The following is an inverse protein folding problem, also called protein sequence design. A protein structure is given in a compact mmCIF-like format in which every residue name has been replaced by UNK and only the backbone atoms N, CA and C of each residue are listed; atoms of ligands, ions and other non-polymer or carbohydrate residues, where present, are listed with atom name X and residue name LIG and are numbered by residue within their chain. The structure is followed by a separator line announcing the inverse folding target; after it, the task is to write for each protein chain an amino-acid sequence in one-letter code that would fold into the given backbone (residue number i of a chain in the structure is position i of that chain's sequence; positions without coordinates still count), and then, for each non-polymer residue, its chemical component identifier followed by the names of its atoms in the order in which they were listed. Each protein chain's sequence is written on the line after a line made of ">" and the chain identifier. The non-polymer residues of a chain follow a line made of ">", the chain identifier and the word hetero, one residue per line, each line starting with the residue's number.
data_IF_132159060259
#
_entry.id   IF_132159060259
#
_cell.length_a   1.000
_cell.length_b   1.000
_cell.length_c   1.000
_cell.angle_alpha   90.00
_cell.angle_beta   90.00
_cell.angle_gamma   90.00
#
_symmetry.space_group_name_H-M   'P 1'
#
loop_
_entity.id
_entity.type
_entity.pdbx_description
1 polymer ?
#
# COMPACT_ATOMS: atom_id res chain seq x y z
N UNK A 1 -7.77 20.80 -8.12
CA UNK A 1 -6.49 19.83 -8.03
C UNK A 1 -6.29 19.34 -6.87
N UNK A 2 -6.27 18.09 -6.90
CA UNK A 2 -6.36 17.35 -5.61
C UNK A 2 -4.70 16.70 -5.60
N UNK A 3 -4.42 16.79 -4.36
CA UNK A 3 -3.15 16.07 -4.34
C UNK A 3 -2.37 14.96 -3.43
N UNK A 4 -3.67 14.03 -2.94
CA UNK A 4 -3.25 12.18 -2.34
C UNK A 4 -4.66 11.81 -2.53
N UNK A 5 -4.95 10.95 -2.84
CA UNK A 5 -5.83 10.16 -2.99
C UNK A 5 -6.89 10.26 -1.58
N UNK A 6 -6.89 10.63 -0.50
CA UNK A 6 -7.19 10.98 0.56
C UNK A 6 -7.92 12.33 -0.11
N UNK A 7 -7.45 12.98 -0.32
CA UNK A 7 -8.16 14.52 -0.79
C UNK A 7 -9.24 14.32 -1.92
N UNK A 8 -8.88 13.42 -3.00
CA UNK A 8 -9.74 12.85 -4.10
C UNK A 8 -10.96 12.24 -3.66
N UNK A 9 -11.15 11.15 -2.53
CA UNK A 9 -12.02 10.47 -1.90
C UNK A 9 -13.17 11.28 -1.02
N UNK A 10 -12.25 12.62 -0.49
CA UNK A 10 -13.02 13.41 0.28
C UNK A 10 -13.50 14.70 -0.39
N UNK A 11 -12.67 14.85 -1.89
CA UNK A 11 -13.58 15.54 -2.50
C UNK A 11 -14.95 14.87 -3.05
N UNK A 12 -15.19 13.71 -3.64
CA UNK A 12 -15.76 12.85 -3.57
C UNK A 12 -16.83 12.39 -2.89
N UNK A 13 -16.97 12.35 -1.16
CA UNK A 13 -17.48 12.30 -0.02
C UNK A 13 -18.52 13.53 -0.28
N UNK A 14 -17.73 14.39 -0.04
CA UNK A 14 -18.71 15.96 -0.08
C UNK A 14 -19.19 16.29 -1.18
N UNK A 15 -19.22 15.57 -2.69
CA UNK A 15 -20.21 15.82 -3.90
C UNK A 15 -19.56 16.58 -4.21
N UNK A 16 -18.20 17.19 -4.56
CA UNK A 16 -17.47 18.06 -5.39
C UNK A 16 -16.79 16.91 -6.64
N UNK A 17 -17.50 15.96 -6.75
CA UNK A 17 -16.62 15.29 -7.73
C UNK A 17 -17.76 14.10 -7.76
N UNK A 18 -17.99 13.41 -9.05
CA UNK A 18 -18.74 12.25 -9.00
C UNK A 18 -17.38 11.04 -8.77
N UNK A 19 -16.32 10.68 -9.94
CA UNK A 19 -15.51 9.95 -9.89
C UNK A 19 -13.90 10.19 -9.15
N UNK A 20 -13.31 9.46 -9.04
CA UNK A 20 -11.69 9.63 -8.88
C UNK A 20 -10.46 8.82 -8.87
N UNK A 21 -9.21 9.16 -9.45
CA UNK A 21 -8.21 8.02 -9.20
C UNK A 21 -7.75 7.71 -7.67
N UNK A 22 -7.80 6.89 -7.33
CA UNK A 22 -7.46 6.49 -5.94
C UNK A 22 -7.10 5.25 -5.48
N UNK A 23 -6.60 4.95 -4.56
CA UNK A 23 -6.01 3.30 -3.79
C UNK A 23 -7.59 2.84 -2.82
N UNK A 24 -7.27 1.42 -3.06
CA UNK A 24 -8.89 1.02 -2.58
C UNK A 24 -9.08 1.10 -1.03
N UNK A 25 -7.67 0.94 -0.27
CA UNK A 25 -7.82 1.10 1.01
C UNK A 25 -8.37 2.48 1.69
N UNK A 26 -8.17 3.70 0.80
CA UNK A 26 -8.98 5.20 0.87
C UNK A 26 -10.09 5.02 0.60
N UNK A 27 -10.41 4.42 -0.72
CA UNK A 27 -12.24 4.59 -0.85
C UNK A 27 -12.88 3.64 0.04
N UNK A 28 -12.48 2.19 0.50
CA UNK A 28 -12.98 1.78 1.94
C UNK A 28 -13.32 3.08 3.30
N UNK A 29 -12.11 3.48 3.66
CA UNK A 29 -12.09 4.55 4.11
C UNK A 29 -13.22 5.29 4.59
N UNK A 30 -13.48 5.85 3.23
CA UNK A 30 -14.44 6.87 3.06
C UNK A 30 -15.89 6.15 2.39
N UNK A 31 -16.13 5.15 2.90
CA UNK A 31 -17.33 4.07 2.34
C UNK A 31 -17.65 4.61 0.93
N UNK A 32 -16.85 4.27 -0.05
CA UNK A 32 -16.87 4.65 -1.73
C UNK A 32 -16.81 3.46 -2.13
N UNK A 33 -17.75 3.19 -3.38
CA UNK A 33 -17.64 2.12 -4.44
C UNK A 33 -16.21 2.49 -4.73
N UNK A 34 -15.27 1.29 -5.13
CA UNK A 34 -14.21 0.83 -5.90
C UNK A 34 -13.84 0.03 -7.25
N UNK A 35 -13.63 0.83 -8.17
CA UNK A 35 -13.91 -0.66 -9.60
C UNK A 35 -12.21 -0.29 -9.52
N UNK A 36 -11.98 -1.54 -9.84
CA UNK A 36 -10.24 -2.18 -9.83
C UNK A 36 -10.22 -1.71 -11.35
N UNK A 37 -8.63 -1.14 -11.52
CA UNK A 37 -8.37 -0.66 -12.63
C UNK A 37 -6.93 -0.85 -13.14
N UNK A 38 -6.08 -1.08 -12.07
CA UNK A 38 -4.39 -1.33 -12.21
C UNK A 38 -3.98 -1.29 -11.02
N UNK A 39 -3.19 -2.22 -10.75
CA UNK A 39 -2.40 -2.56 -8.98
C UNK A 39 -1.02 -1.34 -9.16
N UNK A 40 -1.35 -0.91 -7.91
CA UNK A 40 0.13 -0.13 -8.29
C UNK A 40 1.36 -0.77 -7.20
N UNK A 41 2.44 -0.56 -7.26
CA UNK A 41 3.48 -1.13 -6.70
C UNK A 41 4.57 -0.88 -6.25
N UNK A 42 4.58 -0.73 -4.88
CA UNK A 42 5.40 0.09 -4.41
C UNK A 42 6.40 -0.88 -3.52
N UNK A 43 7.71 -0.03 -3.46
CA UNK A 43 9.19 -0.76 -3.05
C UNK A 43 9.39 0.55 -1.23
N UNK A 44 10.15 -0.60 -0.70
CA UNK A 44 10.79 -0.07 0.62
C UNK A 44 11.67 0.42 0.12
N UNK A 45 12.24 2.23 0.52
CA UNK A 45 13.54 2.43 0.33
C UNK A 45 14.60 2.53 1.56
N UNK A 46 15.61 2.05 1.51
CA UNK A 46 16.54 1.49 2.79
C UNK A 46 17.92 2.67 2.40
N UNK A 47 17.91 3.90 3.34
CA UNK A 47 19.60 3.91 3.01
C UNK A 47 20.77 2.72 3.19
N UNK A 48 21.57 3.22 2.04
CA UNK A 48 22.58 2.00 1.73
C UNK A 48 23.54 1.38 2.58
N UNK A 49 23.97 2.14 3.98
CA UNK A 49 24.54 2.24 4.94
C UNK A 49 23.95 1.44 5.56
N UNK A 50 22.80 1.35 5.91
CA UNK A 50 21.80 0.99 6.90
C UNK A 50 21.11 -0.52 6.41
N UNK A 51 22.04 -1.01 5.59
CA UNK A 51 20.93 -2.37 4.94
C UNK A 51 21.45 -3.58 5.80
N UNK A 52 22.81 -2.88 6.24
CA UNK A 52 23.70 -4.56 7.36
C UNK A 52 22.92 -4.64 8.65
N UNK A 53 22.47 -3.30 9.33
CA UNK A 53 21.93 -2.98 10.38
C UNK A 53 20.73 -4.01 10.96
N UNK A 54 20.84 -4.67 12.04
CA UNK A 54 19.70 -5.63 12.77
C UNK A 54 18.42 -5.01 12.52
N UNK A 55 18.07 -3.73 12.53
CA UNK A 55 16.46 -3.45 12.42
C UNK A 55 16.15 -3.60 10.91
N UNK A 56 16.98 -3.87 10.28
CA UNK A 56 16.39 -3.63 8.31
C UNK A 56 16.24 -5.10 8.14
N UNK A 57 17.23 -5.85 8.94
CA UNK A 57 17.34 -7.35 9.15
C UNK A 57 15.82 -7.57 9.65
N UNK A 58 15.20 -7.30 10.66
CA UNK A 58 14.02 -7.74 11.41
C UNK A 58 12.99 -7.58 10.84
N UNK A 59 13.32 -6.03 9.79
CA UNK A 59 11.80 -5.64 9.36
C UNK A 59 11.73 -6.77 7.71
N UNK A 60 13.20 -6.91 7.07
CA UNK A 60 12.68 -8.16 6.15
C UNK A 60 12.40 -9.55 6.29
N UNK A 61 12.84 -9.82 7.59
CA UNK A 61 12.32 -11.11 8.03
C UNK A 61 10.98 -11.52 8.26
N UNK A 62 10.49 -9.82 9.00
CA UNK A 62 8.72 -10.02 8.92
C UNK A 62 8.25 -9.01 7.45
N UNK A 63 8.55 -8.72 6.61
CA UNK A 63 7.89 -8.87 5.35
C UNK A 63 8.05 -10.30 4.51
N UNK A 64 8.95 -10.64 5.11
CA UNK A 64 8.88 -12.16 4.80
C UNK A 64 8.65 -13.55 5.33
N UNK A 65 7.73 -12.96 6.09
CA UNK A 65 6.86 -14.02 7.26
C UNK A 65 5.64 -14.90 6.88
N UNK A 66 5.37 -15.87 6.72
CA UNK A 66 3.84 -15.95 6.34
C UNK A 66 2.78 -15.70 6.78
N UNK A 67 2.99 -15.64 8.38
CA UNK A 67 2.15 -15.08 9.33
C UNK A 67 1.67 -13.35 8.90
N UNK A 68 2.60 -12.89 9.09
CA UNK A 68 2.87 -11.30 8.07
C UNK A 68 2.13 -11.00 7.03
N UNK A 69 2.20 -11.97 6.10
CA UNK A 69 1.85 -11.95 4.72
C UNK A 69 -0.02 -12.42 4.51
N UNK A 70 0.10 -13.38 5.51
CA UNK A 70 -1.50 -13.94 5.56
C UNK A 70 -2.31 -12.60 6.03
N UNK A 71 -1.97 -12.09 7.48
CA UNK A 71 -2.64 -10.90 8.09
C UNK A 71 -2.94 -9.93 7.39
N UNK A 72 -1.84 -9.85 5.95
CA UNK A 72 -1.81 -8.33 5.41
C UNK A 72 -2.96 -8.84 3.77
N UNK A 73 -2.73 -9.51 3.36
CA UNK A 73 -3.71 -10.23 2.32
C UNK A 73 -5.15 -10.58 2.45
N UNK A 74 -5.06 -10.88 3.97
CA UNK A 74 -6.39 -11.79 4.07
C UNK A 74 -7.24 -10.21 4.33
N UNK A 75 -6.89 -9.13 4.63
CA UNK A 75 -7.83 -7.90 4.62
C UNK A 75 -8.33 -7.27 3.24
N UNK A 76 -9.77 -6.33 3.47
CA UNK A 76 -9.81 -5.91 2.00
C UNK A 76 -9.07 -4.37 1.72
N UNK A 77 -8.12 -4.40 2.19
CA UNK A 77 -7.24 -3.42 2.08
C UNK A 77 -6.48 -3.35 0.89
N UNK A 78 -6.99 -4.43 -0.55
CA UNK A 78 -6.51 -4.70 -1.53
C UNK A 78 -4.51 -4.98 -1.43
N UNK A 79 -4.02 -5.03 -0.34
CA UNK A 79 -2.43 -4.99 -0.42
C UNK A 79 -2.08 -6.59 -0.55
N UNK A 80 -1.29 -6.99 -2.09
CA UNK A 80 -0.72 -7.75 -2.81
C UNK A 80 0.73 -7.51 -2.15
N UNK A 81 1.27 -9.25 -1.86
CA UNK A 81 2.52 -8.98 -2.06
C UNK A 81 3.36 -9.82 -3.58
N UNK A 82 4.28 -9.11 -3.61
CA UNK A 82 4.75 -10.01 -5.11
C UNK A 82 5.68 -10.86 -4.76
N UNK A 83 6.30 -12.05 -5.49
CA UNK A 83 7.18 -12.85 -5.32
C UNK A 83 8.61 -12.25 -4.82
N UNK A 84 8.52 -11.20 -4.82
CA UNK A 84 9.94 -10.55 -4.80
C UNK A 84 10.38 -9.65 -3.26
N UNK A 85 9.11 -9.75 -2.26
CA UNK A 85 8.71 -8.94 -1.69
C UNK A 85 10.04 -9.69 -0.30
N UNK A 86 10.55 -8.41 0.47
CA UNK A 86 11.80 -8.86 1.30
C UNK A 86 13.07 -8.83 0.59
N UNK A 87 13.47 -8.74 -0.86
CA UNK A 87 14.66 -8.71 -1.45
C UNK A 87 14.63 -7.72 -1.85
N UNK A 88 16.32 -7.56 -1.74
CA UNK A 88 17.07 -5.99 -1.78
C UNK A 88 17.20 -5.71 -2.92
N UNK A 89 17.29 -4.69 -3.36
CA UNK A 89 17.91 -4.73 -5.12
C UNK A 89 18.90 -3.23 -4.68
N UNK A 90 20.13 -3.74 -4.83
CA UNK A 90 21.33 -3.48 -4.71
C UNK A 90 21.91 -2.85 -5.84
#
# INVERSE_FOLDING_TARGET
>A
EVRSHLEVAMAIKNGKADTGVGIRSVAKLFDLDFIPFQNERFDFVVLKDKVGSEKIGKFNEALSSQEFRSRVCGGDLGIEFDGEVGKILL
#
